data_IF_454665795957
#
_entry.id   IF_454665795957
#
_cell.length_a   1.000
_cell.length_b   1.000
_cell.length_c   1.000
_cell.angle_alpha   90.00
_cell.angle_beta   90.00
_cell.angle_gamma   90.00
#
_symmetry.space_group_name_H-M   'P 1'
#
loop_
_entity.id
_entity.type
_entity.pdbx_description
1 polymer ?
#
# COMPACT_ATOMS: atom_id res chain seq x y z
N UNK A 1 7.11 8.07 -41.22
CA UNK A 1 6.49 9.01 -39.68
C UNK A 1 5.84 8.48 -39.22
N UNK A 2 4.62 8.11 -39.52
CA UNK A 2 3.14 7.61 -39.42
C UNK A 2 2.83 6.51 -38.85
N UNK A 3 3.23 5.82 -39.46
CA UNK A 3 3.15 4.04 -39.42
C UNK A 3 3.81 3.65 -38.27
N UNK A 4 5.22 4.63 -37.48
CA UNK A 4 5.84 4.17 -36.60
C UNK A 4 5.22 4.85 -34.88
N UNK A 5 5.00 5.82 -35.38
CA UNK A 5 3.58 6.59 -34.21
C UNK A 5 2.34 5.71 -33.69
N UNK A 6 1.98 5.31 -35.18
CA UNK A 6 0.77 4.71 -34.97
C UNK A 6 1.20 3.17 -33.80
N UNK A 7 2.34 2.74 -34.24
CA UNK A 7 2.71 1.75 -33.26
C UNK A 7 3.47 2.02 -32.15
N UNK A 8 3.92 2.75 -31.72
CA UNK A 8 4.57 3.13 -30.75
C UNK A 8 3.57 3.35 -29.37
N UNK A 9 2.18 4.19 -30.20
CA UNK A 9 1.40 4.81 -28.97
C UNK A 9 0.40 3.03 -28.24
N UNK A 10 0.33 2.59 -29.43
CA UNK A 10 -0.47 1.50 -27.90
C UNK A 10 0.16 0.75 -27.65
N UNK A 11 1.57 0.32 -27.91
CA UNK A 11 2.55 -0.19 -26.85
C UNK A 11 3.14 0.34 -25.36
N UNK A 12 3.30 1.60 -26.06
CA UNK A 12 3.22 2.68 -24.48
C UNK A 12 1.91 2.73 -23.69
N UNK A 13 0.86 2.52 -23.86
CA UNK A 13 -0.20 2.68 -23.15
C UNK A 13 0.01 1.00 -22.60
N UNK A 14 0.30 0.20 -23.59
CA UNK A 14 0.07 -1.19 -22.74
C UNK A 14 1.13 -1.73 -21.61
N UNK A 15 2.18 -1.05 -21.74
CA UNK A 15 3.40 -0.61 -20.93
C UNK A 15 2.80 0.02 -19.53
N UNK A 16 2.34 1.20 -19.73
CA UNK A 16 1.71 1.99 -18.52
C UNK A 16 0.78 1.28 -18.01
N UNK A 17 -0.22 0.69 -18.63
CA UNK A 17 -1.35 -0.31 -17.78
C UNK A 17 -0.74 -1.42 -17.07
N UNK A 18 0.47 -1.97 -18.03
CA UNK A 18 1.27 -3.13 -16.86
C UNK A 18 2.20 -2.38 -15.81
N UNK A 19 2.75 -1.24 -15.76
CA UNK A 19 3.20 -0.94 -14.85
C UNK A 19 2.04 -0.47 -13.46
N UNK A 20 0.85 -0.32 -14.11
CA UNK A 20 -0.25 0.48 -12.61
C UNK A 20 -0.78 -1.68 -11.97
N UNK A 21 -0.42 -2.45 -12.68
CA UNK A 21 -0.86 -3.99 -12.11
C UNK A 21 0.42 -4.27 -11.43
N UNK A 22 1.50 -4.19 -11.40
CA UNK A 22 2.97 -4.31 -11.00
C UNK A 22 2.95 -3.95 -9.67
N UNK A 23 2.19 -4.58 -8.18
CA UNK A 23 1.86 -4.61 -7.59
C UNK A 23 3.22 -5.14 -7.05
N UNK A 24 4.01 -4.01 -6.34
CA UNK A 24 5.97 -4.38 -5.87
C UNK A 24 5.17 -4.59 -4.60
N UNK A 25 6.20 -6.46 -4.48
CA UNK A 25 5.88 -7.22 -3.69
C UNK A 25 5.54 -6.50 -1.80
N UNK A 26 4.33 -7.11 -2.19
CA UNK A 26 3.57 -6.68 -0.33
C UNK A 26 5.08 -7.77 0.12
N UNK A 27 5.06 -7.76 1.83
CA UNK A 27 5.79 -8.54 2.49
C UNK A 27 4.53 -9.37 2.82
N UNK A 28 4.44 -10.14 4.08
CA UNK A 28 3.29 -10.63 4.69
C UNK A 28 2.56 -10.32 5.20
N UNK A 29 2.56 -9.52 4.96
CA UNK A 29 1.60 -7.72 5.99
C UNK A 29 0.52 -7.43 4.19
N UNK A 30 -0.54 -6.92 4.68
CA UNK A 30 -1.32 -6.17 3.32
C UNK A 30 -1.44 -4.91 3.94
N UNK A 31 -1.21 -3.83 3.24
CA UNK A 31 -0.92 -2.37 3.33
C UNK A 31 -2.12 -1.85 3.37
N UNK A 32 -3.80 -2.46 3.42
CA UNK A 32 -4.78 -1.96 3.50
C UNK A 32 -5.29 -1.82 4.98
N UNK A 33 -4.50 -2.18 5.85
CA UNK A 33 -5.22 -2.06 7.22
C UNK A 33 -5.48 -2.97 7.45
N UNK A 34 -5.79 -3.61 8.78
CA UNK A 34 -6.42 -4.87 9.70
C UNK A 34 -7.74 -4.01 10.44
N UNK A 35 -8.20 -2.79 10.63
CA UNK A 35 -9.43 -2.22 10.55
C UNK A 35 -9.75 -0.79 10.21
N UNK A 36 -10.63 -0.10 10.75
CA UNK A 36 -11.17 1.19 10.06
C UNK A 36 -9.73 2.23 10.53
N UNK A 37 -9.62 2.27 11.74
CA UNK A 37 -8.70 3.35 12.45
C UNK A 37 -7.09 3.43 11.22
N UNK A 38 -6.78 2.52 11.35
CA UNK A 38 -5.45 2.24 10.48
C UNK A 38 -5.84 2.50 8.73
N UNK A 39 -6.70 2.18 8.23
CA UNK A 39 -7.71 1.87 7.05
C UNK A 39 -7.28 3.79 6.65
N UNK A 40 -8.23 4.37 7.36
CA UNK A 40 -8.36 5.76 7.00
C UNK A 40 -6.81 6.90 7.67
N UNK A 41 -5.52 6.17 8.82
CA UNK A 41 -4.75 6.81 8.51
C UNK A 41 -3.65 6.25 7.21
N UNK A 42 -4.13 4.98 6.88
CA UNK A 42 -3.02 4.59 5.87
C UNK A 42 -1.89 4.30 6.13
N UNK A 43 -0.59 4.50 5.43
CA UNK A 43 0.54 4.46 5.94
C UNK A 43 1.27 5.65 6.93
N UNK A 44 0.40 6.45 7.39
CA UNK A 44 0.27 7.40 8.34
C UNK A 44 0.23 7.22 10.16
N UNK A 45 -0.55 5.27 9.49
CA UNK A 45 -0.54 4.84 11.38
C UNK A 45 0.57 4.79 11.68
N UNK A 46 1.53 4.25 11.41
CA UNK A 46 3.00 3.86 12.05
C UNK A 46 3.30 4.85 13.32
N UNK A 47 2.92 6.65 13.29
CA UNK A 47 3.55 7.09 14.13
C UNK A 47 2.03 6.90 15.72
N UNK A 48 1.02 6.35 15.53
CA UNK A 48 -0.10 6.59 16.05
C UNK A 48 -0.70 5.34 16.84
N UNK A 49 -0.17 4.19 16.01
CA UNK A 49 -0.35 2.82 16.02
C UNK A 49 -0.73 2.29 17.73
N UNK A 50 -1.84 2.89 18.87
CA UNK A 50 -1.75 2.14 20.20
C UNK A 50 -3.24 1.46 19.99
N UNK A 51 -3.39 0.38 18.82
CA UNK A 51 -4.46 -0.36 19.56
C UNK A 51 -4.16 -1.90 19.27
N UNK A 52 -4.99 -2.59 19.03
CA UNK A 52 -4.45 -3.84 18.63
C UNK A 52 -3.83 -3.97 16.97
N UNK A 53 -4.30 -3.10 16.60
CA UNK A 53 -3.28 -3.21 15.35
C UNK A 53 -2.21 -2.60 15.23
N UNK A 54 -1.38 -2.16 16.27
CA UNK A 54 -0.44 -1.95 16.54
C UNK A 54 0.70 -3.34 16.62
N UNK A 55 0.15 -4.42 16.69
CA UNK A 55 1.11 -5.42 16.14
C UNK A 55 1.72 -5.78 14.68
N UNK A 56 1.04 -4.69 13.82
CA UNK A 56 1.12 -5.22 12.19
C UNK A 56 1.93 -4.03 11.78
N UNK A 57 1.59 -2.50 12.12
CA UNK A 57 2.01 -1.39 11.63
C UNK A 57 3.11 -0.58 12.47
N UNK A 58 3.51 -0.79 14.40
CA UNK A 58 4.13 -0.52 14.92
C UNK A 58 4.12 -0.95 16.74
N UNK A 59 4.71 -2.58 16.52
CA UNK A 59 4.97 -2.78 17.72
C UNK A 59 5.66 -2.25 19.21
N UNK A 60 6.31 -1.43 18.87
CA UNK A 60 6.96 -0.60 19.97
C UNK A 60 5.10 0.11 20.67
N UNK A 61 4.25 -0.12 19.90
CA UNK A 61 2.80 0.46 20.39
C UNK A 61 2.07 -0.58 21.13
N UNK A 62 2.83 -1.68 20.90
CA UNK A 62 2.14 -2.39 21.99
C UNK A 62 2.01 -2.02 23.34
N UNK A 63 3.16 -1.34 23.69
CA UNK A 63 3.16 -0.73 25.50
C UNK A 63 2.10 0.07 25.81
N UNK A 64 1.72 1.01 24.25
CA UNK A 64 0.47 1.58 25.01
C UNK A 64 -1.02 1.28 25.28
N UNK A 65 -0.98 0.05 25.06
CA UNK A 65 -2.71 -0.91 25.49
C UNK A 65 -2.80 -0.94 26.92
N UNK A 66 -3.55 -0.67 26.80
CA UNK A 66 -4.58 -0.74 28.46
C UNK A 66 -5.09 -2.32 28.33
N UNK A 67 -4.72 -2.70 28.98
CA UNK A 67 -5.20 -4.03 30.11
C UNK A 67 -6.48 -3.84 30.05
N UNK A 68 -7.60 -4.41 30.23
CA UNK A 68 -9.05 -4.64 30.33
C UNK A 68 -9.18 -4.89 31.49
#
# INVERSE_FOLDING_TARGET
MTVFRLLICPVLLFHLIFLSFAESGRGAFSTSGGGARDRIFGESFVAVADDANAMRWNPAGITLLQQA
#
